data_IF_488466562498
#
_entry.id   IF_488466562498
#
_cell.length_a   1.000
_cell.length_b   1.000
_cell.length_c   1.000
_cell.angle_alpha   90.00
_cell.angle_beta   90.00
_cell.angle_gamma   90.00
#
_symmetry.space_group_name_H-M   'P 1'
#
loop_
_entity.id
_entity.type
_entity.pdbx_description
1 polymer ?
#
# COMPACT_ATOMS: atom_id res chain seq x y z
N UNK A 1 -32.09 22.04 -8.25
CA UNK A 1 -31.27 21.09 -7.24
C UNK A 1 -30.71 20.92 -8.15
N UNK A 2 -29.71 21.06 -8.63
CA UNK A 2 -28.95 20.38 -9.50
C UNK A 2 -27.77 19.35 -8.50
N UNK A 3 -27.46 18.09 -8.70
CA UNK A 3 -26.77 17.20 -8.19
C UNK A 3 -25.51 17.26 -9.21
N UNK A 4 -24.57 17.34 -7.97
CA UNK A 4 -23.34 17.37 -8.71
C UNK A 4 -22.82 15.92 -8.72
N UNK A 5 -22.41 15.46 -9.55
CA UNK A 5 -22.02 13.79 -9.52
C UNK A 5 -20.77 13.73 -8.47
N UNK A 6 -21.08 12.74 -7.21
CA UNK A 6 -20.00 12.20 -6.41
C UNK A 6 -18.69 11.86 -7.53
N UNK A 7 -17.32 12.50 -7.67
CA UNK A 7 -16.04 11.94 -8.36
C UNK A 7 -16.33 11.01 -7.83
N UNK A 8 -16.02 9.35 -8.13
CA UNK A 8 -15.50 8.16 -8.07
C UNK A 8 -13.84 8.23 -7.93
N UNK A 9 -13.28 8.35 -6.61
CA UNK A 9 -12.18 8.53 -6.52
C UNK A 9 -11.24 7.13 -7.02
N UNK A 10 -10.58 7.38 -8.15
CA UNK A 10 -9.31 6.29 -8.84
C UNK A 10 -8.58 6.21 -8.26
N UNK A 11 -8.05 5.40 -7.71
CA UNK A 11 -7.05 5.05 -6.64
C UNK A 11 -5.68 4.54 -7.44
N UNK A 12 -6.22 4.06 -8.63
CA UNK A 12 -5.28 3.04 -9.93
C UNK A 12 -5.69 3.51 -11.40
N UNK A 13 -5.29 4.34 -11.60
CA UNK A 13 -5.46 4.22 -13.05
C UNK A 13 -4.63 3.61 -14.15
N UNK A 14 -5.59 2.93 -15.03
CA UNK A 14 -4.14 2.13 -16.36
C UNK A 14 -4.72 3.35 -17.75
N UNK A 15 -3.54 2.67 -18.31
CA UNK A 15 -3.18 3.52 -19.69
C UNK A 15 -2.52 2.01 -20.25
N UNK A 16 -3.37 1.28 -21.34
CA UNK A 16 -2.98 0.25 -22.33
C UNK A 16 -2.72 0.98 -23.78
N UNK A 17 -1.52 0.98 -23.99
CA UNK A 17 -0.84 0.77 -25.53
C UNK A 17 -0.40 -0.16 -25.93
N UNK A 18 -1.52 -0.88 -26.96
CA UNK A 18 -1.49 -2.16 -27.74
C UNK A 18 -0.35 -2.29 -28.95
N UNK A 19 1.13 -2.48 -28.76
CA UNK A 19 1.83 -2.75 -30.12
C UNK A 19 2.77 -4.18 -30.00
N UNK A 20 3.55 -4.13 -31.23
CA UNK A 20 4.87 -4.90 -30.79
C UNK A 20 5.83 -5.11 -30.23
N UNK A 21 5.87 -4.06 -29.43
CA UNK A 21 6.05 -3.99 -27.62
C UNK A 21 4.68 -3.26 -27.32
N UNK A 22 3.80 -4.12 -26.52
CA UNK A 22 2.54 -3.50 -25.55
C UNK A 22 3.20 -2.86 -24.41
N UNK A 23 2.81 -1.56 -24.11
CA UNK A 23 2.99 -0.61 -23.00
C UNK A 23 1.81 -0.66 -21.87
N UNK A 24 2.13 -0.65 -20.68
CA UNK A 24 1.10 -0.36 -19.57
C UNK A 24 1.80 0.72 -18.57
N UNK A 25 0.93 2.23 -18.95
CA UNK A 25 0.86 3.04 -17.53
C UNK A 25 0.28 2.87 -16.39
N UNK A 26 0.88 2.76 -15.35
CA UNK A 26 -0.17 2.43 -13.98
C UNK A 26 0.15 4.04 -13.48
N UNK A 27 -0.74 4.74 -13.66
CA UNK A 27 -0.86 6.22 -12.35
C UNK A 27 -1.29 5.53 -10.79
N UNK A 28 -0.60 5.67 -9.70
CA UNK A 28 -0.81 5.46 -8.38
C UNK A 28 -1.24 6.80 -8.01
N UNK A 29 -2.90 7.37 -7.39
CA UNK A 29 -3.37 8.43 -6.28
C UNK A 29 -2.86 8.26 -5.42
N UNK A 30 -1.61 9.03 -5.42
CA UNK A 30 -1.23 9.15 -3.82
C UNK A 30 -1.54 9.56 -2.75
N UNK A 31 -2.88 10.38 -3.20
CA UNK A 31 -3.56 11.32 -2.23
C UNK A 31 -4.38 10.51 -1.66
N UNK A 32 -3.82 9.58 -0.87
CA UNK A 32 -4.95 9.12 0.03
C UNK A 32 -5.18 9.64 1.19
N UNK A 33 -6.36 10.22 1.58
CA UNK A 33 -6.54 9.69 2.56
C UNK A 33 -7.37 8.40 2.16
N UNK A 34 -6.65 7.47 3.47
CA UNK A 34 -7.64 6.30 3.49
C UNK A 34 -8.13 5.55 2.01
N UNK A 35 -6.95 4.42 1.99
CA UNK A 35 -6.68 3.05 1.61
C UNK A 35 -7.19 2.40 3.09
N UNK A 36 -8.46 1.70 3.11
CA UNK A 36 -8.86 0.55 3.86
C UNK A 36 -8.41 0.03 5.07
N UNK A 37 -7.71 0.63 5.46
CA UNK A 37 -7.71 -0.01 7.17
C UNK A 37 -8.39 1.40 7.92
N UNK A 38 -9.70 1.38 8.22
CA UNK A 38 -10.22 2.01 9.13
C UNK A 38 -9.51 1.02 10.31
N UNK A 39 -8.23 1.52 10.94
CA UNK A 39 -7.76 1.53 12.25
C UNK A 39 -8.64 1.42 13.08
N UNK A 40 -9.19 0.41 13.71
CA UNK A 40 -10.18 0.42 14.36
C UNK A 40 -9.53 1.32 15.57
N UNK A 41 -10.03 2.97 15.89
CA UNK A 41 -9.37 3.59 16.44
C UNK A 41 -10.49 2.97 17.80
N UNK A 42 -9.30 2.22 18.89
CA UNK A 42 -9.31 2.79 19.93
C UNK A 42 -8.46 3.29 21.00
N UNK A 43 -7.38 3.59 20.02
CA UNK A 43 -6.30 4.50 20.50
C UNK A 43 -6.56 6.17 20.87
N UNK A 44 -7.74 6.27 20.68
CA UNK A 44 -7.41 7.87 21.37
C UNK A 44 -8.34 8.18 22.62
N UNK A 45 -8.93 6.90 22.87
CA UNK A 45 -10.05 6.67 24.50
C UNK A 45 -8.88 6.21 25.56
N UNK A 46 -7.93 5.30 25.23
CA UNK A 46 -7.06 4.66 26.22
C UNK A 46 -5.79 5.85 26.81
N UNK A 47 -6.50 6.18 28.33
CA UNK A 47 -5.66 7.24 29.30
C UNK A 47 -4.73 6.37 30.02
N UNK A 48 -5.09 4.96 30.50
CA UNK A 48 -3.79 3.90 31.18
C UNK A 48 -3.24 3.32 30.30
N UNK A 49 -1.83 3.24 30.78
CA UNK A 49 -1.44 1.95 30.56
C UNK A 49 -2.08 0.67 30.33
N UNK A 50 -2.95 -0.16 31.16
CA UNK A 50 -3.48 -0.88 30.88
C UNK A 50 -4.17 -1.25 29.86
N UNK A 51 -4.82 0.08 29.42
CA UNK A 51 -5.98 0.52 28.51
C UNK A 51 -5.14 0.30 26.99
N UNK A 52 -4.24 0.76 27.28
CA UNK A 52 -3.10 0.57 25.76
C UNK A 52 -2.69 -0.90 25.44
N UNK A 53 -2.09 -1.30 26.48
CA UNK A 53 -1.90 -3.03 26.41
C UNK A 53 -3.10 -3.81 26.09
N UNK A 54 -4.36 -3.34 26.55
CA UNK A 54 -5.91 -4.13 26.25
C UNK A 54 -5.85 -3.69 24.68
N UNK A 55 -6.14 -2.86 24.39
CA UNK A 55 -6.06 -1.91 22.98
C UNK A 55 -4.75 -2.50 21.59
N UNK A 56 -3.48 -2.79 22.18
CA UNK A 56 -2.65 -3.47 21.51
C UNK A 56 -3.08 -4.59 20.91
N UNK A 57 -3.76 -5.67 22.12
CA UNK A 57 -3.86 -7.12 21.79
C UNK A 57 -5.09 -7.15 21.18
N UNK A 58 -5.88 -6.34 21.28
CA UNK A 58 -7.33 -6.17 20.49
C UNK A 58 -6.52 -6.20 19.11
N UNK A 59 -5.98 -5.47 18.57
CA UNK A 59 -5.49 -4.73 17.25
C UNK A 59 -4.68 -6.17 17.11
N UNK A 60 -3.66 -6.82 17.54
CA UNK A 60 -3.17 -8.15 17.22
C UNK A 60 -3.72 -8.81 17.31
N UNK A 61 -5.27 -9.50 17.94
CA UNK A 61 -5.69 -11.00 17.03
C UNK A 61 -6.70 -9.79 16.12
N UNK A 62 -7.13 -9.02 15.84
CA UNK A 62 -7.97 -8.35 14.50
C UNK A 62 -6.89 -8.68 13.29
N UNK A 63 -5.74 -8.17 13.54
CA UNK A 63 -5.05 -8.15 12.45
C UNK A 63 -4.01 -9.37 11.98
N UNK A 64 -4.30 -10.50 13.14
CA UNK A 64 -3.78 -12.17 12.84
C UNK A 64 -3.70 -12.60 11.92
N UNK A 65 -2.87 -12.91 10.57
CA UNK A 65 -2.99 -13.69 9.61
C UNK A 65 -3.31 -12.49 8.54
N UNK A 66 -3.47 -11.78 8.48
CA UNK A 66 -4.42 -10.53 7.82
C UNK A 66 -2.73 -10.29 6.76
N UNK A 67 -2.85 -10.00 5.62
CA UNK A 67 -2.56 -9.98 4.73
C UNK A 67 -3.22 -8.79 3.54
N UNK A 68 -2.34 -7.84 2.89
CA UNK A 68 -2.98 -6.72 1.95
C UNK A 68 -2.15 -6.80 0.82
N UNK A 69 -2.47 -7.38 -0.34
CA UNK A 69 -2.07 -7.58 -1.66
C UNK A 69 -2.47 -6.96 -2.37
N UNK A 70 -1.58 -6.00 -3.55
CA UNK A 70 -2.16 -5.44 -4.63
C UNK A 70 -0.88 -5.33 -5.86
N UNK A 71 -1.42 -6.13 -6.88
CA UNK A 71 -0.28 -6.65 -8.11
C UNK A 71 -1.40 -6.33 -9.18
N UNK A 72 -0.09 -6.07 -10.71
CA UNK A 72 -0.44 -5.95 -11.98
C UNK A 72 0.53 -7.35 -12.33
N UNK A 73 -1.05 -8.18 -12.82
CA UNK A 73 0.26 -9.25 -13.71
C UNK A 73 -0.07 -9.01 -15.59
N UNK A 74 1.10 -8.59 -15.53
CA UNK A 74 0.77 -8.55 -17.29
C UNK A 74 0.71 -9.74 -18.23
N UNK A 75 0.20 -10.14 -18.98
CA UNK A 75 -0.06 -11.28 -20.01
C UNK A 75 1.41 -10.98 -20.94
N UNK A 76 2.54 -11.98 -21.26
CA UNK A 76 3.33 -11.99 -22.18
C UNK A 76 4.76 -12.35 -20.91
N UNK A 77 5.83 -11.24 -21.69
CA UNK A 77 6.88 -11.43 -21.40
C UNK A 77 7.59 -9.48 -20.61
N UNK A 78 7.61 -9.41 -20.04
CA UNK A 78 8.20 -8.00 -19.54
C UNK A 78 9.30 -7.89 -19.92
N UNK A 79 9.46 -6.77 -21.09
CA UNK A 79 10.61 -6.51 -21.71
C UNK A 79 11.77 -5.39 -20.72
N UNK A 80 10.56 -4.48 -20.34
CA UNK A 80 11.14 -3.16 -19.68
C UNK A 80 10.08 -2.76 -18.70
N UNK A 81 10.81 -2.58 -17.60
CA UNK A 81 9.70 -2.15 -16.80
C UNK A 81 10.39 -0.53 -15.44
N UNK A 82 9.54 0.56 -15.15
CA UNK A 82 10.49 1.30 -14.17
C UNK A 82 9.72 0.80 -12.68
N UNK A 83 8.88 -0.05 -12.70
CA UNK A 83 8.88 -0.29 -11.25
C UNK A 83 9.58 -1.00 -10.34
N UNK A 84 9.57 -1.00 -8.85
CA UNK A 84 10.64 -0.93 -7.65
C UNK A 84 10.27 -2.38 -7.43
N UNK A 85 9.09 -3.54 -7.66
CA UNK A 85 8.85 -4.64 -7.11
C UNK A 85 8.39 -5.50 -8.62
N UNK A 86 9.77 -5.95 -9.10
CA UNK A 86 9.16 -7.12 -10.29
C UNK A 86 9.28 -8.38 -9.71
N UNK A 87 8.25 -9.86 -9.96
CA UNK A 87 8.76 -10.76 -9.61
C UNK A 87 7.91 -11.62 -10.92
N UNK A 88 8.85 -12.03 -11.65
CA UNK A 88 8.55 -12.38 -13.04
C UNK A 88 7.80 -11.30 -14.10
N UNK A 89 6.46 -11.87 -14.46
CA UNK A 89 5.48 -11.04 -15.42
C UNK A 89 4.64 -9.92 -13.99
N UNK A 90 4.60 -10.09 -12.56
CA UNK A 90 3.73 -9.85 -11.64
C UNK A 90 4.57 -8.38 -10.65
N UNK A 91 3.93 -7.66 -10.82
CA UNK A 91 4.36 -6.20 -10.09
C UNK A 91 3.72 -6.02 -8.95
N UNK A 92 4.51 -5.77 -7.75
CA UNK A 92 3.61 -5.79 -6.65
C UNK A 92 3.69 -4.20 -6.58
N UNK A 93 2.19 -3.60 -6.25
CA UNK A 93 2.05 -2.39 -5.78
C UNK A 93 1.91 -2.21 -4.39
N UNK A 94 1.20 -3.12 -3.71
CA UNK A 94 0.94 -3.29 -2.35
C UNK A 94 1.28 -4.58 -1.58
N UNK A 95 2.06 -4.87 -1.13
CA UNK A 95 2.43 -6.60 -0.25
C UNK A 95 2.37 -6.14 1.28
N UNK A 96 1.45 -6.11 2.44
CA UNK A 96 1.98 -5.64 3.32
C UNK A 96 1.51 -6.93 4.85
N UNK A 97 1.79 -7.77 5.37
CA UNK A 97 1.77 -8.69 5.93
C UNK A 97 1.93 -8.17 7.20
N UNK A 98 0.55 -8.43 8.16
CA UNK A 98 0.46 -7.71 9.34
C UNK A 98 1.32 -8.58 10.60
N UNK A 99 1.24 -10.39 10.00
CA UNK A 99 1.89 -11.23 11.08
C UNK A 99 3.44 -10.35 11.25
N UNK A 100 4.37 -10.04 9.99
CA UNK A 100 5.76 -10.12 9.80
C UNK A 100 5.89 -8.54 10.61
N UNK A 101 4.75 -7.81 10.36
CA UNK A 101 4.97 -5.97 10.77
C UNK A 101 4.76 -5.96 12.38
N UNK A 102 4.07 -7.06 13.00
CA UNK A 102 3.84 -7.12 14.44
C UNK A 102 4.60 -7.56 14.77
N UNK A 103 5.64 -8.49 14.43
CA UNK A 103 6.80 -9.01 14.94
C UNK A 103 7.91 -8.29 14.86
N UNK A 104 7.56 -7.13 14.22
CA UNK A 104 8.41 -5.74 14.32
C UNK A 104 7.80 -4.49 15.07
N UNK A 105 7.92 -4.28 16.56
CA UNK A 105 7.33 -3.52 16.83
C UNK A 105 7.58 -1.95 17.13
N UNK A 106 9.20 -1.59 16.74
CA UNK A 106 9.42 -0.49 16.78
C UNK A 106 9.20 -0.18 15.12
N UNK A 107 9.17 -1.02 14.61
CA UNK A 107 9.01 -0.71 12.62
C UNK A 107 7.63 -0.39 12.77
N UNK A 108 6.32 -0.97 13.46
CA UNK A 108 5.30 -0.88 13.24
C UNK A 108 4.91 0.47 13.67
N UNK A 109 5.69 0.86 15.10
CA UNK A 109 5.64 2.05 15.99
C UNK A 109 5.62 3.49 15.02
N UNK A 110 6.77 3.22 14.39
CA UNK A 110 7.48 4.13 13.36
C UNK A 110 6.60 3.96 12.10
N UNK A 111 5.84 3.25 11.42
CA UNK A 111 4.81 3.04 9.91
C UNK A 111 4.04 4.14 10.90
N UNK A 112 3.12 3.84 11.97
CA UNK A 112 1.73 4.55 12.04
C UNK A 112 1.81 5.90 13.21
N UNK A 113 3.12 6.16 13.30
CA UNK A 113 3.83 7.69 13.26
C UNK A 113 4.02 8.56 11.94
N UNK A 114 4.01 8.30 10.87
CA UNK A 114 3.78 8.04 9.78
C UNK A 114 2.78 9.46 9.75
N UNK A 115 1.46 8.75 9.54
CA UNK A 115 0.27 9.46 10.25
C UNK A 115 -0.20 9.08 8.88
N UNK A 116 -1.45 9.38 8.07
CA UNK A 116 -2.27 8.94 7.38
C UNK A 116 -1.52 9.29 6.05
N UNK A 117 -1.05 10.40 5.76
CA UNK A 117 -0.65 11.53 4.18
C UNK A 117 1.34 11.65 4.49
N UNK A 118 1.89 10.72 4.91
CA UNK A 118 3.29 10.75 4.20
C UNK A 118 4.13 10.92 3.05
N UNK A 119 5.06 11.54 3.09
CA UNK A 119 5.18 11.97 2.31
C UNK A 119 6.26 10.78 0.83
N UNK A 120 6.53 10.47 0.24
CA UNK A 120 7.13 8.99 -0.71
C UNK A 120 8.46 8.90 -0.14
N UNK A 121 9.19 9.97 0.17
CA UNK A 121 10.28 9.91 0.57
C UNK A 121 10.54 9.22 2.07
N UNK A 122 9.62 9.66 2.89
CA UNK A 122 9.35 8.58 4.37
C UNK A 122 8.64 7.86 4.39
N UNK A 123 7.68 7.71 2.96
CA UNK A 123 7.25 5.57 3.00
C UNK A 123 8.23 5.13 2.18
N UNK A 124 9.37 4.97 1.55
CA UNK A 124 9.94 4.68 1.28
C UNK A 124 11.63 4.65 2.11
N UNK A 125 11.90 5.26 2.77
CA UNK A 125 12.54 5.14 4.19
C UNK A 125 11.82 3.91 5.06
N UNK A 126 10.44 4.26 5.29
CA UNK A 126 10.39 2.84 6.55
C UNK A 126 9.96 1.21 5.56
N UNK A 127 9.52 1.78 4.25
CA UNK A 127 9.38 0.14 3.97
C UNK A 127 10.65 -0.53 3.72
N UNK A 128 11.92 0.59 3.58
CA UNK A 128 13.02 -0.53 3.31
C UNK A 128 13.46 -1.07 4.69
N UNK A 129 12.83 -0.56 5.46
CA UNK A 129 13.65 -1.28 6.92
C UNK A 129 12.09 -2.21 7.63
N UNK A 130 11.56 -2.90 7.15
CA UNK A 130 9.95 -3.11 7.62
C UNK A 130 10.28 -4.66 6.84
N UNK A 131 10.44 -5.87 6.94
CA UNK A 131 10.43 -7.34 6.07
C UNK A 131 8.93 -7.26 6.59
N UNK A 132 8.35 -7.75 4.79
CA UNK A 132 6.66 -8.13 4.51
C UNK A 132 6.07 -7.51 4.54
N UNK A 133 7.10 -5.91 4.38
CA UNK A 133 6.41 -4.37 3.50
C UNK A 133 7.04 -4.30 2.00
N UNK A 134 5.96 -3.81 1.00
CA UNK A 134 6.36 -3.65 -0.03
C UNK A 134 5.34 -2.69 0.08
N UNK A 135 5.62 -1.45 -0.82
CA UNK A 135 4.47 -0.28 -1.44
C UNK A 135 5.27 0.25 -2.51
N UNK A 136 4.64 -0.10 -3.63
CA UNK A 136 5.35 1.25 -5.04
C UNK A 136 4.92 2.66 -4.41
N UNK A 137 6.30 3.55 -4.65
CA UNK A 137 6.24 5.20 -3.85
C UNK A 137 6.59 5.98 -5.23
N UNK A 138 6.51 4.80 -6.42
CA UNK A 138 6.33 6.04 -7.57
C UNK A 138 5.21 6.52 -8.18
N UNK A 139 4.58 7.47 -8.14
CA UNK A 139 3.25 8.10 -8.88
C UNK A 139 2.78 7.41 -10.02
N UNK A 140 3.83 6.92 -10.97
CA UNK A 140 3.45 6.78 -12.29
C UNK A 140 4.69 5.36 -12.71
N UNK A 141 4.42 4.55 -13.33
CA UNK A 141 5.02 2.88 -13.33
C UNK A 141 4.96 2.59 -15.35
N UNK A 142 5.66 2.64 -15.99
CA UNK A 142 5.54 2.15 -16.94
C UNK A 142 6.20 0.94 -17.05
N UNK A 143 5.31 -0.29 -17.54
CA UNK A 143 5.24 -1.78 -18.40
C UNK A 143 5.55 -1.95 -19.68
N UNK A 144 6.59 -2.45 -20.20
CA UNK A 144 6.28 -2.73 -21.69
C UNK A 144 6.86 -4.44 -21.41
N UNK A 145 5.99 -4.93 -22.58
CA UNK A 145 5.72 -6.58 -22.63
C UNK A 145 5.50 -6.81 -23.86
N UNK A 146 5.61 -7.87 -23.96
CA UNK A 146 5.46 -8.98 -26.00
C UNK A 146 4.38 -10.27 -25.22
#
# INVERSE_FOLDING_TARGET
SSVTPKKEKEYVRFRFEKGSSSRLLVELDQTQEKGGASSPAPASSATTPEQQKMAAELMKQFFKGMRVYLAVDVQGRVTGTSATYLSGNRITLVDMDFDKLMAHPKQFAAFNALGPNPSPEQMQKIVRTIPGLKVETRKELEVRFK
#
